data_IF_115229062499
#
_entry.id   IF_115229062499
#
_cell.length_a   1.000
_cell.length_b   1.000
_cell.length_c   1.000
_cell.angle_alpha   90.00
_cell.angle_beta   90.00
_cell.angle_gamma   90.00
#
_symmetry.space_group_name_H-M   'P 1'
#
loop_
_entity.id
_entity.type
_entity.pdbx_description
1 polymer ?
#
# COMPACT_ATOMS: atom_id res chain seq x y z
N UNK A 1 -53.06 -10.79 -32.00
CA UNK A 1 -52.56 -9.93 -32.87
C UNK A 1 -51.95 -8.75 -32.06
N UNK A 2 -50.40 -8.60 -31.78
CA UNK A 2 -49.15 -7.96 -32.79
C UNK A 2 -49.68 -7.15 -33.73
N UNK A 3 -49.18 -6.32 -33.81
CA UNK A 3 -48.51 -5.53 -34.55
C UNK A 3 -47.38 -4.99 -33.64
N UNK A 4 -45.91 -4.54 -34.17
CA UNK A 4 -44.97 -4.28 -33.44
C UNK A 4 -44.50 -2.55 -34.04
N UNK A 5 -43.87 -1.84 -32.96
CA UNK A 5 -42.84 -0.85 -33.27
C UNK A 5 -42.31 0.44 -32.30
N UNK A 6 -41.90 -0.48 -31.23
CA UNK A 6 -41.52 0.66 -30.24
C UNK A 6 -39.46 0.57 -30.72
N UNK A 7 -38.77 1.23 -31.42
CA UNK A 7 -37.48 0.29 -31.14
C UNK A 7 -36.74 0.71 -30.11
N UNK A 8 -36.21 0.19 -29.28
CA UNK A 8 -34.97 0.41 -28.09
C UNK A 8 -33.77 1.50 -28.59
N UNK A 9 -33.40 2.62 -27.83
CA UNK A 9 -32.70 3.34 -28.03
C UNK A 9 -31.28 3.13 -27.42
N UNK A 10 -30.94 1.78 -27.56
CA UNK A 10 -29.30 1.74 -26.71
C UNK A 10 -28.36 0.72 -28.36
N UNK A 11 -27.57 1.36 -28.37
CA UNK A 11 -26.73 0.94 -28.78
C UNK A 11 -24.92 0.63 -27.55
N UNK A 12 -24.96 0.21 -26.69
CA UNK A 12 -23.56 -1.19 -26.70
C UNK A 12 -22.97 -1.16 -27.61
N UNK A 13 -21.56 -0.65 -27.12
CA UNK A 13 -20.06 -1.30 -27.54
C UNK A 13 -19.72 -2.04 -28.53
N UNK A 14 -18.96 -1.32 -29.39
CA UNK A 14 -18.24 -2.05 -29.92
C UNK A 14 -17.30 -2.61 -30.14
N UNK A 15 -16.69 -3.75 -29.13
CA UNK A 15 -15.50 -4.48 -29.20
C UNK A 15 -14.66 -4.66 -30.48
N UNK A 16 -14.18 -3.82 -31.31
CA UNK A 16 -13.75 -4.57 -32.03
C UNK A 16 -12.18 -5.04 -31.90
N UNK A 17 -12.45 -6.16 -31.97
CA UNK A 17 -11.37 -7.10 -31.77
C UNK A 17 -10.70 -7.34 -33.22
N UNK A 18 -9.52 -6.68 -33.46
CA UNK A 18 -8.19 -6.68 -34.72
C UNK A 18 -7.49 -7.27 -34.13
N UNK A 19 -7.28 -8.62 -34.11
CA UNK A 19 -6.18 -9.51 -34.12
C UNK A 19 -5.82 -9.46 -35.15
N UNK A 20 -4.02 -8.68 -35.40
CA UNK A 20 -3.32 -9.42 -36.40
C UNK A 20 -1.99 -9.09 -35.83
N UNK A 21 -1.22 -10.35 -35.54
CA UNK A 21 0.25 -10.02 -35.00
C UNK A 21 0.87 -9.43 -36.31
N UNK A 22 2.03 -8.84 -36.28
CA UNK A 22 3.18 -8.34 -36.62
C UNK A 22 4.01 -7.81 -35.57
N UNK A 23 4.96 -8.50 -34.84
CA UNK A 23 6.30 -7.82 -34.25
C UNK A 23 7.20 -7.64 -35.05
N UNK A 24 7.37 -6.04 -34.82
CA UNK A 24 8.37 -5.70 -35.63
C UNK A 24 8.80 -4.03 -34.32
N UNK A 25 9.78 -4.08 -33.47
CA UNK A 25 10.45 -3.60 -32.86
C UNK A 25 10.05 -2.30 -32.58
N UNK A 26 9.76 -1.80 -31.64
CA UNK A 26 9.58 0.06 -31.15
C UNK A 26 11.11 0.45 -30.78
N UNK A 27 11.65 0.54 -32.07
CA UNK A 27 12.20 1.91 -32.08
C UNK A 27 12.04 3.72 -32.24
N UNK A 28 12.30 3.88 -30.73
CA UNK A 28 12.40 5.83 -31.53
C UNK A 28 10.87 6.56 -31.17
N UNK A 29 10.33 6.27 -30.13
CA UNK A 29 9.12 7.49 -29.91
C UNK A 29 9.92 8.72 -29.21
N UNK A 30 10.58 9.34 -30.07
CA UNK A 30 11.40 10.61 -29.97
C UNK A 30 9.57 11.38 -30.47
N UNK A 31 9.45 11.77 -29.14
CA UNK A 31 8.12 13.18 -29.59
C UNK A 31 8.71 14.09 -30.24
N UNK A 32 8.23 14.61 -31.08
CA UNK A 32 7.76 16.19 -30.70
C UNK A 32 6.81 16.91 -30.89
N UNK A 33 6.15 17.37 -29.85
CA UNK A 33 4.88 18.63 -29.85
C UNK A 33 4.97 19.33 -31.34
N UNK A 34 4.38 18.74 -31.81
CA UNK A 34 3.98 19.56 -33.38
C UNK A 34 2.41 20.26 -33.08
N UNK A 35 2.51 21.20 -32.28
CA UNK A 35 1.28 22.03 -32.09
C UNK A 35 1.75 23.35 -31.36
N UNK A 36 2.94 23.73 -31.32
CA UNK A 36 3.51 25.01 -30.77
C UNK A 36 3.34 25.96 -31.61
N UNK A 37 2.98 26.70 -30.91
CA UNK A 37 1.85 28.16 -31.98
C UNK A 37 3.28 29.01 -32.41
N UNK A 38 3.86 29.47 -33.67
CA UNK A 38 4.84 29.88 -34.62
C UNK A 38 4.12 31.64 -33.74
N UNK A 39 4.45 31.90 -32.90
CA UNK A 39 4.66 32.96 -32.08
C UNK A 39 6.34 33.78 -32.30
N UNK A 40 6.65 34.52 -33.30
CA UNK A 40 7.26 34.90 -33.83
C UNK A 40 8.29 36.35 -32.67
N UNK A 41 7.26 36.02 -31.71
CA UNK A 41 8.00 37.09 -30.50
C UNK A 41 8.20 36.04 -29.23
N UNK A 42 8.01 34.96 -29.62
CA UNK A 42 8.84 33.80 -28.28
C UNK A 42 10.65 34.03 -27.89
N UNK A 43 10.56 34.40 -26.90
CA UNK A 43 11.81 34.32 -26.47
C UNK A 43 12.44 33.11 -26.81
N UNK A 44 13.95 33.39 -27.63
CA UNK A 44 14.66 32.45 -28.01
C UNK A 44 15.89 32.88 -26.74
N UNK A 45 15.95 31.71 -25.79
CA UNK A 45 17.68 31.98 -25.18
C UNK A 45 18.57 31.93 -26.60
N UNK A 46 19.88 33.05 -26.02
CA UNK A 46 20.88 32.68 -27.08
C UNK A 46 21.65 31.16 -27.14
N UNK A 47 21.70 31.43 -28.67
CA UNK A 47 22.48 30.00 -28.88
C UNK A 47 24.00 30.19 -28.27
N UNK A 48 24.22 30.09 -26.91
CA UNK A 48 25.44 29.91 -26.39
C UNK A 48 26.52 29.07 -27.67
N UNK A 49 27.15 29.20 -28.31
CA UNK A 49 28.00 28.67 -28.68
C UNK A 49 28.76 27.53 -28.41
N UNK A 50 27.85 26.47 -29.12
CA UNK A 50 28.28 25.15 -28.18
C UNK A 50 29.55 24.98 -28.02
N UNK A 51 29.68 25.05 -26.54
CA UNK A 51 31.24 24.74 -26.07
C UNK A 51 31.64 23.18 -26.07
N UNK A 52 32.25 22.63 -26.46
CA UNK A 52 32.68 21.41 -27.44
C UNK A 52 32.48 20.11 -26.73
N UNK A 53 30.90 19.59 -26.28
CA UNK A 53 30.65 18.62 -25.20
C UNK A 53 31.81 18.16 -24.42
N UNK A 54 32.05 18.00 -23.60
CA UNK A 54 32.95 17.87 -23.15
C UNK A 54 33.79 16.04 -23.84
N UNK A 55 35.02 16.66 -23.75
CA UNK A 55 35.48 15.35 -24.40
C UNK A 55 35.60 14.13 -23.25
N UNK A 56 35.50 12.88 -24.27
CA UNK A 56 35.87 11.91 -23.17
C UNK A 56 36.80 11.56 -21.73
N UNK A 57 37.57 12.32 -22.29
CA UNK A 57 38.55 12.57 -20.38
C UNK A 57 37.71 13.68 -19.52
N UNK A 58 36.56 14.77 -20.08
CA UNK A 58 36.04 15.46 -19.03
C UNK A 58 34.76 14.48 -18.66
N UNK A 59 34.18 13.94 -19.04
CA UNK A 59 32.96 13.11 -18.92
C UNK A 59 33.99 11.59 -17.63
N UNK A 60 34.61 11.38 -17.61
CA UNK A 60 35.62 10.13 -17.29
C UNK A 60 35.98 11.24 -15.80
N UNK A 61 36.65 12.36 -15.95
CA UNK A 61 36.76 13.37 -14.45
C UNK A 61 35.83 13.31 -13.90
N UNK A 62 34.58 13.80 -14.10
CA UNK A 62 32.99 13.86 -13.76
C UNK A 62 32.71 12.69 -12.64
N UNK A 63 33.25 11.32 -13.82
CA UNK A 63 32.55 10.40 -13.25
C UNK A 63 33.46 9.65 -12.28
N UNK A 64 34.74 10.10 -12.08
CA UNK A 64 35.95 10.15 -11.38
C UNK A 64 35.08 10.63 -9.69
N UNK A 65 34.84 12.38 -10.43
CA UNK A 65 34.47 12.77 -8.89
C UNK A 65 33.17 12.59 -8.40
N UNK A 66 32.02 12.20 -9.14
CA UNK A 66 30.60 11.73 -8.60
C UNK A 66 31.07 10.55 -7.71
N UNK A 67 31.83 9.28 -8.23
CA UNK A 67 32.33 8.38 -7.46
C UNK A 67 32.92 8.62 -6.02
N UNK A 68 33.67 9.68 -5.86
CA UNK A 68 34.16 9.84 -5.08
C UNK A 68 33.24 10.56 -3.68
N UNK A 69 32.29 11.27 -4.33
CA UNK A 69 30.99 12.05 -3.33
C UNK A 69 30.27 10.72 -3.20
N UNK A 70 29.95 9.76 -3.85
CA UNK A 70 29.42 8.88 -3.68
C UNK A 70 29.79 7.92 -2.46
N UNK A 71 31.13 7.53 -2.57
CA UNK A 71 31.47 6.49 -1.76
C UNK A 71 31.80 7.54 -0.14
N UNK A 72 32.30 8.56 -0.22
CA UNK A 72 32.34 9.29 0.90
C UNK A 72 30.55 9.36 1.09
N UNK A 73 29.83 9.36 0.90
CA UNK A 73 27.97 9.37 1.11
C UNK A 73 28.14 8.28 2.00
N UNK A 74 28.18 7.00 1.32
CA UNK A 74 27.87 5.55 1.78
C UNK A 74 28.98 5.41 3.18
N UNK A 75 29.88 5.77 3.19
CA UNK A 75 31.13 5.85 4.44
C UNK A 75 29.98 6.19 5.72
N UNK A 76 29.89 7.40 5.47
CA UNK A 76 28.73 8.49 6.07
C UNK A 76 27.54 8.33 6.62
N UNK A 77 26.61 7.23 5.82
CA UNK A 77 25.36 7.02 6.29
C UNK A 77 25.54 5.03 6.48
N UNK A 78 26.42 4.75 6.13
CA UNK A 78 26.67 3.26 6.49
C UNK A 78 26.78 2.81 7.73
N UNK A 79 27.13 3.32 9.07
CA UNK A 79 27.13 3.56 10.21
C UNK A 79 25.31 3.77 10.76
N UNK A 80 24.42 4.75 10.36
CA UNK A 80 23.25 4.85 10.29
C UNK A 80 22.75 3.91 9.83
N UNK A 81 22.72 3.25 8.76
CA UNK A 81 21.84 1.97 8.30
C UNK A 81 22.00 1.04 8.73
N UNK A 82 22.92 0.86 9.61
CA UNK A 82 23.45 -0.42 10.24
C UNK A 82 22.80 -0.45 11.57
N UNK A 83 23.24 0.32 12.33
CA UNK A 83 21.93 0.89 13.36
C UNK A 83 20.73 0.83 13.49
N UNK A 84 20.02 1.33 12.61
CA UNK A 84 19.02 1.37 12.20
C UNK A 84 18.23 -0.23 11.97
N UNK A 85 18.84 -0.66 11.12
CA UNK A 85 19.03 -1.75 10.81
C UNK A 85 18.63 -3.12 11.91
N UNK A 86 19.47 -2.97 12.75
CA UNK A 86 19.79 -3.54 13.86
C UNK A 86 18.67 -3.41 14.53
N UNK A 87 18.04 -1.71 15.42
CA UNK A 87 17.38 -1.43 15.99
C UNK A 87 15.51 -1.49 15.35
N UNK A 88 15.64 -1.79 13.75
CA UNK A 88 14.40 -2.66 13.45
C UNK A 88 14.45 -4.21 14.04
N UNK A 89 15.62 -4.47 13.68
CA UNK A 89 15.31 -6.37 13.38
C UNK A 89 14.88 -6.61 14.84
N UNK A 90 15.81 -5.80 15.97
CA UNK A 90 14.99 -5.55 17.62
C UNK A 90 13.83 -5.94 17.44
N UNK A 91 13.38 -4.97 17.36
CA UNK A 91 11.67 -4.48 17.38
C UNK A 91 10.78 -5.40 17.20
N UNK A 92 11.18 -6.32 15.88
CA UNK A 92 10.72 -7.36 14.46
C UNK A 92 10.86 -8.87 15.48
N UNK A 93 11.90 -8.66 15.81
CA UNK A 93 11.96 -10.10 16.98
C UNK A 93 11.26 -9.89 18.27
N UNK A 94 10.84 -8.63 18.71
CA UNK A 94 10.01 -8.44 19.69
C UNK A 94 8.42 -8.69 19.38
N UNK A 95 8.21 -8.53 18.00
CA UNK A 95 6.54 -8.65 17.80
C UNK A 95 6.59 -10.02 17.18
N UNK A 96 7.48 -10.65 16.56
CA UNK A 96 7.35 -11.85 16.41
C UNK A 96 6.39 -12.62 16.87
N UNK A 97 6.26 -12.92 17.77
CA UNK A 97 5.63 -13.96 18.87
C UNK A 97 4.37 -13.39 18.74
N UNK A 98 3.89 -11.76 18.60
CA UNK A 98 2.64 -11.07 18.17
C UNK A 98 2.29 -11.46 16.96
N UNK A 99 3.07 -11.28 16.05
CA UNK A 99 2.65 -11.92 14.48
C UNK A 99 2.39 -13.27 14.14
N UNK A 100 3.11 -14.13 14.77
CA UNK A 100 3.10 -15.68 14.80
C UNK A 100 1.70 -15.83 15.44
N UNK A 101 1.26 -15.66 16.76
CA UNK A 101 -0.18 -15.61 17.47
C UNK A 101 -1.40 -14.84 16.69
N UNK A 102 -1.04 -13.72 16.15
CA UNK A 102 -1.96 -13.30 15.12
C UNK A 102 -2.03 -13.95 13.50
N UNK A 103 -1.25 -14.85 13.33
CA UNK A 103 -0.88 -15.89 11.91
C UNK A 103 -2.09 -16.78 11.97
N UNK A 104 -2.06 -17.80 13.59
CA UNK A 104 -2.70 -18.48 13.50
C UNK A 104 -4.24 -17.87 13.34
N UNK A 105 -4.77 -16.66 13.95
CA UNK A 105 -6.17 -16.52 14.00
C UNK A 105 -6.87 -16.25 12.52
N UNK A 106 -5.69 -15.63 11.80
CA UNK A 106 -5.69 -15.10 10.33
C UNK A 106 -6.21 -16.58 10.06
N UNK A 107 -5.29 -17.58 9.83
CA UNK A 107 -5.77 -18.88 9.47
C UNK A 107 -7.24 -19.32 9.78
N UNK A 108 -7.42 -19.21 10.94
CA UNK A 108 -8.71 -19.14 11.11
C UNK A 108 -10.02 -19.02 10.46
N UNK A 109 -9.46 -17.48 10.26
CA UNK A 109 -10.70 -17.15 9.29
C UNK A 109 -11.05 -17.81 7.98
N UNK A 110 -10.39 -18.69 7.45
CA UNK A 110 -10.95 -19.97 6.37
C UNK A 110 -12.52 -20.50 7.19
N UNK A 111 -12.56 -20.92 8.27
CA UNK A 111 -13.44 -21.56 9.04
C UNK A 111 -14.58 -20.53 9.56
N UNK A 112 -14.75 -19.34 8.29
CA UNK A 112 -15.98 -18.69 9.02
C UNK A 112 -16.65 -18.55 7.71
N UNK A 113 -17.96 -17.66 7.46
CA UNK A 113 -18.99 -17.64 6.50
C UNK A 113 -18.60 -16.31 6.11
N UNK A 114 -19.68 -15.70 5.59
CA UNK A 114 -19.28 -14.63 5.09
C UNK A 114 -20.01 -13.19 5.95
N UNK A 115 -20.01 -12.91 6.23
CA UNK A 115 -20.52 -11.55 7.29
C UNK A 115 -22.22 -10.98 7.08
N UNK A 116 -22.72 -12.14 8.16
CA UNK A 116 -24.41 -11.61 8.19
C UNK A 116 -24.62 -10.29 8.91
N UNK A 117 -25.59 -9.35 8.10
CA UNK A 117 -26.13 -7.58 8.71
C UNK A 117 -27.40 -8.28 9.75
N UNK A 118 -27.37 -8.29 10.45
CA UNK A 118 -28.78 -8.10 11.24
C UNK A 118 -29.72 -7.33 11.15
N UNK A 119 -30.89 -7.19 12.33
CA UNK A 119 -32.29 -5.87 11.97
C UNK A 119 -31.50 -4.83 12.68
N UNK A 120 -30.45 -5.11 13.49
CA UNK A 120 -29.90 -4.49 14.95
C UNK A 120 -29.69 -3.52 14.05
N UNK A 121 -28.77 -4.00 12.97
CA UNK A 121 -27.13 -3.60 12.39
C UNK A 121 -26.28 -3.81 12.46
N UNK A 122 -25.86 -4.88 13.57
CA UNK A 122 -25.10 -5.91 14.08
C UNK A 122 -24.28 -6.08 12.78
N UNK A 123 -23.19 -6.95 13.03
CA UNK A 123 -22.51 -7.78 11.96
C UNK A 123 -22.12 -9.43 13.01
N UNK A 124 -22.72 -10.08 12.43
CA UNK A 124 -22.22 -11.63 12.61
C UNK A 124 -21.59 -12.30 11.69
N UNK A 125 -20.37 -12.99 12.03
CA UNK A 125 -19.71 -13.73 11.26
C UNK A 125 -19.92 -15.27 11.92
N UNK A 126 -20.62 -16.17 11.00
CA UNK A 126 -20.63 -17.49 11.69
C UNK A 126 -19.09 -18.53 11.56
N UNK A 127 -19.69 -19.56 12.10
CA UNK A 127 -18.35 -20.65 12.04
C UNK A 127 -18.62 -21.26 11.51
N UNK A 128 -18.40 -21.85 10.35
CA UNK A 128 -18.47 -23.09 9.54
C UNK A 128 -19.19 -24.49 10.29
N UNK A 129 -20.08 -25.32 10.13
CA UNK A 129 -20.26 -26.58 11.12
C UNK A 129 -19.20 -27.91 10.91
N UNK A 130 -18.75 -27.58 9.37
CA UNK A 130 -17.34 -28.68 9.41
C UNK A 130 -16.36 -28.52 10.08
N UNK A 131 -16.17 -26.98 10.94
CA UNK A 131 -14.63 -26.97 11.14
C UNK A 131 -14.23 -27.21 12.72
N UNK A 132 -12.86 -27.56 12.33
CA UNK A 132 -12.49 -27.91 13.72
C UNK A 132 -12.38 -26.81 14.77
N UNK A 133 -12.35 -26.74 16.09
CA UNK A 133 -12.84 -26.01 17.01
C UNK A 133 -11.49 -25.15 16.78
N UNK A 134 -12.23 -24.20 17.62
CA UNK A 134 -11.33 -22.82 17.11
C UNK A 134 -10.19 -22.53 18.08
N UNK A 135 -8.43 -22.56 17.68
CA UNK A 135 -7.57 -22.15 18.41
C UNK A 135 -8.08 -21.28 19.38
N UNK A 136 -6.89 -21.87 20.50
CA UNK A 136 -6.81 -20.66 21.21
C UNK A 136 -6.12 -19.64 21.20
N UNK A 137 -6.57 -18.08 22.13
CA UNK A 137 -6.19 -17.23 21.34
C UNK A 137 -4.78 -16.77 22.45
N UNK A 138 -3.48 -16.65 21.53
CA UNK A 138 -2.01 -17.20 21.96
C UNK A 138 -2.02 -15.92 23.37
N UNK A 139 -1.56 -16.52 23.92
CA UNK A 139 -1.06 -15.34 25.78
C UNK A 139 -0.59 -14.14 25.18
N UNK A 140 0.10 -13.75 24.07
CA UNK A 140 0.51 -12.71 23.92
C UNK A 140 -0.91 -11.39 23.28
N UNK A 141 -1.34 -12.01 22.42
CA UNK A 141 -2.45 -11.25 21.32
C UNK A 141 -3.51 -11.32 23.25
N UNK A 142 -4.15 -11.97 23.89
CA UNK A 142 -4.30 -11.83 25.24
C UNK A 142 -4.39 -10.90 26.10
N UNK A 143 -2.90 -10.70 26.30
CA UNK A 143 -2.14 -9.72 27.23
C UNK A 143 -3.06 -8.32 26.44
N UNK A 144 -2.48 -8.27 24.72
CA UNK A 144 -3.09 -7.22 24.13
C UNK A 144 -4.61 -6.66 24.40
N UNK A 145 -5.45 -7.70 24.13
CA UNK A 145 -7.12 -7.54 24.34
C UNK A 145 -7.81 -7.36 25.65
N UNK A 146 -7.19 -7.68 26.42
CA UNK A 146 -7.15 -7.83 28.34
C UNK A 146 -6.87 -6.92 28.89
N UNK A 147 -6.68 -5.52 28.78
CA UNK A 147 -6.28 -5.03 29.95
C UNK A 147 -5.62 -6.30 31.76
N UNK A 148 -4.65 -6.16 31.61
CA UNK A 148 -4.52 -7.43 33.16
C UNK A 148 -4.90 -6.14 34.01
N UNK A 149 -6.14 -6.74 34.70
CA UNK A 149 -6.73 -6.39 36.13
C UNK A 149 -6.89 -4.98 35.88
N UNK A 150 -7.60 -3.82 35.45
CA UNK A 150 -7.85 -2.75 36.06
C UNK A 150 -8.28 -3.30 37.49
N UNK A 151 -7.67 -2.68 38.70
CA UNK A 151 -7.77 -3.34 39.75
C UNK A 151 -9.69 -2.83 39.90
N UNK A 152 -10.22 -3.40 40.02
CA UNK A 152 -11.96 -3.39 40.17
C UNK A 152 -11.82 -1.45 40.52
N UNK A 153 -12.62 -0.90 39.12
CA UNK A 153 -12.61 0.47 39.69
C UNK A 153 -13.37 0.21 40.79
N UNK A 154 -12.92 0.27 42.19
CA UNK A 154 -13.58 0.62 43.75
C UNK A 154 -14.08 2.10 43.55
N UNK A 155 -14.81 2.21 42.49
CA UNK A 155 -15.47 3.82 42.22
C UNK A 155 -16.15 3.69 43.55
N UNK A 156 -15.85 4.73 44.42
CA UNK A 156 -15.96 5.19 45.93
C UNK A 156 -17.35 4.95 45.75
N UNK A 157 -18.11 3.72 46.19
CA UNK A 157 -19.65 3.67 46.18
C UNK A 157 -19.77 4.82 47.54
N UNK A 158 -20.26 5.92 47.45
CA UNK A 158 -20.89 6.81 48.33
C UNK A 158 -21.68 6.33 48.92
N UNK A 159 -21.40 5.54 50.80
CA UNK A 159 -22.30 4.90 51.57
C UNK A 159 -24.11 5.95 51.86
N UNK A 160 -23.66 7.18 51.09
CA UNK A 160 -25.04 7.77 51.08
C UNK A 160 -25.74 8.01 49.75
N UNK A 161 -25.31 7.61 48.84
CA UNK A 161 -26.00 7.78 47.46
C UNK A 161 -26.96 6.73 47.37
N UNK A 162 -28.37 6.90 47.12
CA UNK A 162 -29.87 6.69 47.40
C UNK A 162 -29.48 5.05 45.98
N UNK A 163 -29.62 4.49 46.62
CA UNK A 163 -29.68 2.66 45.67
C UNK A 163 -30.81 2.87 44.83
N UNK A 164 -30.95 2.76 43.40
CA UNK A 164 -31.69 2.74 42.63
C UNK A 164 -31.84 1.67 42.34
N UNK A 165 -32.71 1.19 43.05
CA UNK A 165 -33.65 -0.13 42.30
C UNK A 165 -34.04 -0.25 40.96
N UNK A 166 -33.14 -1.45 40.11
CA UNK A 166 -33.88 -1.45 38.91
C UNK A 166 -34.97 -2.04 38.11
#
# INVERSE_FOLDING_TARGET
MHNPNLRPIFPVMQIRALTLAAFLAPALFAAPVLFAQDDPDAWQPPLQDSEPAPGEDGADLIGRGVGILMENFMRDLGPGLDQLGQDMSGALNNLSPVLKDLGVLIDDLRNYEAPERLENGDIVIRRRADAPPPPPIGEYLRNFTMPEDQPESVVPRDPDAPEIDL
#
